data_IF_354105793290
#
_entry.id   IF_354105793290
#
_cell.length_a   1.000
_cell.length_b   1.000
_cell.length_c   1.000
_cell.angle_alpha   90.00
_cell.angle_beta   90.00
_cell.angle_gamma   90.00
#
_symmetry.space_group_name_H-M   'P 1'
#
loop_
_entity.id
_entity.type
_entity.pdbx_description
1 polymer ?
#
# COMPACT_ATOMS: atom_id res chain seq x y z
N UNK A 1 -1.41 -11.99 23.20
CA UNK A 1 -3.16 -11.44 23.30
C UNK A 1 -3.17 -10.47 21.84
N UNK A 2 -4.37 -11.55 20.91
CA UNK A 2 -4.54 -11.03 19.92
C UNK A 2 -5.46 -9.81 19.84
N UNK A 3 -5.25 -8.73 19.20
CA UNK A 3 -6.00 -7.15 19.23
C UNK A 3 -6.90 -7.55 17.71
N UNK A 4 -8.36 -7.41 18.41
CA UNK A 4 -8.87 -7.43 17.20
C UNK A 4 -10.26 -6.17 17.33
N UNK A 5 -9.47 -4.80 17.61
CA UNK A 5 -10.03 -3.57 18.15
C UNK A 5 -10.12 -2.86 16.53
N UNK A 6 -9.96 -3.11 15.52
CA UNK A 6 -9.93 -2.62 14.58
C UNK A 6 -10.48 -3.50 13.32
N UNK A 7 -11.87 -4.12 14.11
CA UNK A 7 -12.51 -5.25 12.71
C UNK A 7 -13.53 -3.90 11.70
N UNK A 8 -13.34 -3.45 10.91
CA UNK A 8 -13.95 -3.12 9.91
C UNK A 8 -14.79 -4.16 8.81
N UNK A 9 -15.85 -4.57 8.41
CA UNK A 9 -15.92 -5.52 7.27
C UNK A 9 -15.74 -4.51 5.97
N UNK A 10 -14.51 -5.31 5.50
CA UNK A 10 -14.18 -4.90 4.36
C UNK A 10 -15.19 -5.54 3.41
N UNK A 11 -15.70 -4.68 2.16
CA UNK A 11 -16.90 -5.42 1.04
C UNK A 11 -16.22 -6.91 0.15
N UNK A 12 -16.82 -7.35 -0.72
CA UNK A 12 -16.52 -8.13 -1.97
C UNK A 12 -15.37 -7.64 -2.50
N UNK A 13 -15.77 -6.01 -2.85
CA UNK A 13 -14.93 -5.23 -3.89
C UNK A 13 -13.27 -4.89 -3.07
N UNK A 14 -13.38 -4.64 -1.96
CA UNK A 14 -12.55 -4.17 -1.10
C UNK A 14 -11.12 -5.24 -0.94
N UNK A 15 -11.88 -6.55 -0.59
CA UNK A 15 -10.99 -7.95 -0.66
C UNK A 15 -10.43 -8.18 -2.26
N UNK A 16 -11.33 -8.46 -2.90
CA UNK A 16 -10.55 -8.59 -4.35
C UNK A 16 -9.57 -7.49 -4.60
N UNK A 17 -9.69 -6.69 -4.32
CA UNK A 17 -8.69 -5.04 -4.69
C UNK A 17 -7.57 -5.61 -3.85
N UNK A 18 -7.58 -5.86 -2.28
CA UNK A 18 -6.64 -6.36 -1.55
C UNK A 18 -5.79 -7.45 -1.92
N UNK A 19 -6.81 -8.57 -2.14
CA UNK A 19 -5.98 -10.09 -2.90
C UNK A 19 -5.29 -9.69 -4.49
N UNK A 20 -5.81 -8.92 -5.31
CA UNK A 20 -4.83 -8.27 -6.78
C UNK A 20 -3.72 -7.76 -5.95
N UNK A 21 -4.00 -6.43 -4.93
CA UNK A 21 -2.52 -5.67 -4.99
C UNK A 21 -1.90 -6.32 -4.37
N UNK A 22 -1.71 -7.63 -3.36
CA UNK A 22 -0.97 -8.29 -2.60
C UNK A 22 -0.36 -9.40 -3.49
N UNK A 23 -1.15 -9.68 -4.79
CA UNK A 23 -0.44 -10.90 -5.04
C UNK A 23 0.70 -10.03 -6.51
N UNK A 24 0.08 -8.72 -6.80
CA UNK A 24 0.88 -8.35 -7.94
C UNK A 24 2.32 -7.70 -7.20
N UNK A 25 2.10 -7.35 -5.54
CA UNK A 25 3.69 -7.27 -4.69
C UNK A 25 3.97 -8.58 -4.59
N UNK A 26 3.43 -9.29 -4.44
CA UNK A 26 4.39 -10.54 -4.10
C UNK A 26 5.26 -11.11 -5.68
N UNK A 27 4.56 -11.04 -6.79
CA UNK A 27 4.83 -11.30 -8.25
C UNK A 27 5.68 -10.54 -8.48
N UNK A 28 6.06 -9.28 -7.59
CA UNK A 28 6.86 -8.53 -8.48
C UNK A 28 6.09 -7.28 -9.83
N UNK A 29 4.73 -7.44 -9.95
CA UNK A 29 4.57 -6.81 -11.48
C UNK A 29 3.73 -5.33 -10.90
N UNK A 30 5.13 -4.39 -10.61
CA UNK A 30 4.32 -2.89 -10.30
C UNK A 30 3.60 -2.60 -11.22
N UNK A 31 3.45 -2.73 -12.45
CA UNK A 31 2.93 -1.89 -13.33
C UNK A 31 0.98 -2.26 -13.09
N UNK A 32 1.37 -3.38 -12.27
CA UNK A 32 -0.71 -3.69 -12.06
C UNK A 32 -0.81 -2.87 -10.51
N UNK A 33 0.05 -3.16 -9.84
CA UNK A 33 -0.21 -1.94 -8.71
C UNK A 33 -0.26 -1.01 -8.87
N UNK A 34 0.63 0.08 -9.97
CA UNK A 34 0.45 1.42 -10.44
C UNK A 34 -1.62 1.54 -11.11
N UNK A 35 -1.37 0.23 -11.87
CA UNK A 35 -3.08 0.67 -12.49
C UNK A 35 -4.02 0.31 -10.93
N UNK A 36 -3.75 -0.33 -10.19
CA UNK A 36 -4.86 -1.02 -9.44
C UNK A 36 -5.02 0.15 -8.46
N UNK A 37 -3.62 1.53 -7.89
CA UNK A 37 -4.01 2.44 -7.13
C UNK A 37 -4.85 3.72 -8.01
N UNK A 38 -4.51 3.18 -9.76
CA UNK A 38 -5.34 4.46 -10.02
C UNK A 38 -6.48 4.12 -10.16
N UNK A 39 -6.99 3.08 -10.69
CA UNK A 39 -8.32 2.28 -10.62
C UNK A 39 -9.41 2.65 -9.51
N UNK A 40 -8.73 2.74 -8.57
CA UNK A 40 -8.63 2.70 -6.91
C UNK A 40 -9.04 4.21 -6.66
N UNK A 41 -8.82 5.30 -7.88
CA UNK A 41 -8.50 6.71 -7.47
C UNK A 41 -7.93 7.15 -6.43
N UNK A 42 -6.68 6.54 -6.28
CA UNK A 42 -5.40 6.82 -4.44
C UNK A 42 -4.41 7.36 -5.54
N UNK A 43 -4.73 7.87 -7.04
CA UNK A 43 -3.74 8.38 -7.78
C UNK A 43 -4.46 9.61 -8.71
N UNK A 44 -3.76 10.80 -8.65
CA UNK A 44 -4.10 11.87 -9.35
C UNK A 44 -3.94 11.95 -11.31
N UNK A 45 -5.30 11.74 -12.17
CA UNK A 45 -4.53 11.96 -14.00
C UNK A 45 -3.72 12.41 -14.03
N UNK A 46 -2.53 13.02 -13.13
CA UNK A 46 -1.38 13.86 -13.68
C UNK A 46 -0.56 13.13 -13.90
N UNK A 47 -0.56 11.81 -12.47
CA UNK A 47 0.65 10.61 -12.13
C UNK A 47 0.78 9.85 -12.93
N UNK A 48 1.86 9.43 -13.53
CA UNK A 48 2.17 8.73 -14.91
C UNK A 48 2.52 7.49 -14.04
N UNK A 49 1.77 6.48 -14.53
CA UNK A 49 2.22 5.20 -14.07
C UNK A 49 3.30 4.38 -13.61
N UNK A 50 3.68 4.62 -15.13
CA UNK A 50 5.24 4.06 -15.25
C UNK A 50 6.15 4.59 -13.93
N UNK A 51 6.32 5.76 -13.30
CA UNK A 51 7.05 6.80 -12.20
C UNK A 51 6.67 5.88 -11.33
N UNK A 52 5.01 5.49 -10.68
CA UNK A 52 4.77 5.10 -9.64
C UNK A 52 5.45 4.03 -9.71
N UNK A 53 4.71 2.84 -10.32
CA UNK A 53 5.37 1.44 -10.48
C UNK A 53 7.06 1.84 -10.08
N UNK A 54 7.79 2.44 -11.03
CA UNK A 54 9.20 2.26 -10.55
C UNK A 54 9.40 3.01 -8.98
N UNK A 55 9.00 3.94 -8.42
CA UNK A 55 8.78 4.49 -7.11
C UNK A 55 8.56 3.19 -6.21
N UNK A 56 7.50 2.45 -6.56
CA UNK A 56 6.94 1.60 -5.54
C UNK A 56 8.13 0.20 -5.45
N UNK A 57 8.71 -0.03 -6.61
CA UNK A 57 9.77 -0.90 -6.87
C UNK A 57 11.00 -0.74 -6.04
N UNK A 58 12.12 0.31 -6.13
CA UNK A 58 12.60 0.98 -5.74
C UNK A 58 12.36 0.89 -3.66
N UNK A 59 11.09 0.80 -3.16
CA UNK A 59 10.78 0.60 -2.42
C UNK A 59 10.95 -0.92 -1.74
N UNK A 60 9.95 -1.42 -2.69
CA UNK A 60 9.97 -2.57 -2.27
C UNK A 60 10.92 -4.30 -2.55
N UNK A 61 11.99 -3.71 -3.69
CA UNK A 61 12.71 -4.82 -4.08
C UNK A 61 13.62 -4.91 -2.72
N UNK A 62 14.02 -4.14 -2.04
CA UNK A 62 15.21 -4.15 -1.13
C UNK A 62 14.49 -5.19 -0.19
N UNK A 63 13.38 -4.99 0.37
CA UNK A 63 12.56 -6.02 1.06
C UNK A 63 11.95 -7.06 0.96
N UNK A 64 11.99 -7.23 -0.11
CA UNK A 64 11.39 -8.61 -0.74
C UNK A 64 12.60 -9.80 -0.40
N UNK A 65 12.02 -11.05 -0.10
CA UNK A 65 11.99 -11.94 0.07
C UNK A 65 13.41 -12.21 1.54
N UNK A 66 13.51 -11.00 2.49
CA UNK A 66 14.52 -10.82 3.55
C UNK A 66 13.30 -11.39 4.33
N UNK A 67 14.22 -11.76 5.98
CA UNK A 67 13.06 -12.40 6.87
C UNK A 67 12.93 -10.90 7.71
N UNK A 68 12.04 -11.01 8.64
CA UNK A 68 11.20 -9.35 8.88
C UNK A 68 12.42 -8.68 9.67
N UNK A 69 13.07 -9.46 10.98
CA UNK A 69 13.90 -9.67 11.87
C UNK A 69 15.56 -8.87 11.18
N UNK A 70 15.77 -8.80 9.58
CA UNK A 70 16.55 -8.01 9.03
C UNK A 70 16.21 -6.86 7.85
N UNK A 71 14.61 -6.59 8.00
CA UNK A 71 14.12 -5.11 7.87
C UNK A 71 13.83 -4.57 8.89
N UNK A 72 14.65 -3.28 8.82
CA UNK A 72 14.40 -1.82 9.64
C UNK A 72 12.70 -1.71 9.28
N UNK A 73 11.64 -2.11 9.85
CA UNK A 73 10.28 -1.43 9.59
C UNK A 73 9.74 0.05 9.73
N UNK A 74 10.55 0.93 10.47
CA UNK A 74 10.64 1.91 10.74
C UNK A 74 10.89 2.67 9.30
N UNK A 75 12.24 2.31 8.81
CA UNK A 75 12.27 2.64 7.56
C UNK A 75 11.69 2.43 6.28
N UNK A 76 10.85 1.24 6.44
CA UNK A 76 9.70 1.07 5.52
C UNK A 76 8.74 2.15 5.33
N UNK A 77 8.63 2.05 6.81
CA UNK A 77 7.34 2.85 6.86
C UNK A 77 7.49 4.32 6.47
N UNK A 78 8.67 5.11 6.93
CA UNK A 78 9.17 5.85 6.72
C UNK A 78 9.56 6.30 4.70
N UNK A 79 9.75 5.41 3.97
CA UNK A 79 9.67 4.97 2.86
C UNK A 79 8.43 5.06 2.07
N UNK A 80 7.41 4.27 2.62
CA UNK A 80 6.05 4.29 1.92
C UNK A 80 5.32 5.78 2.16
N UNK A 81 5.66 6.69 3.90
CA UNK A 81 4.86 7.96 3.79
C UNK A 81 5.51 8.88 2.87
N UNK A 82 6.99 8.59 2.29
CA UNK A 82 7.28 9.75 1.14
C UNK A 82 6.86 9.71 -0.17
N UNK A 83 6.73 7.91 -0.39
CA UNK A 83 6.10 7.66 -1.82
C UNK A 83 4.34 7.98 -2.15
N UNK A 84 3.93 8.01 -0.53
CA UNK A 84 2.44 8.78 -0.77
C UNK A 84 2.10 10.44 -0.53
N UNK A 85 3.52 10.78 -0.08
CA UNK A 85 3.65 11.87 -0.23
C UNK A 85 3.80 13.15 -1.21
N UNK A 86 4.36 12.44 -2.02
CA UNK A 86 5.46 12.24 -3.77
C UNK A 86 4.33 11.95 -4.48
N UNK A 87 3.20 11.61 -4.68
CA UNK A 87 2.22 11.40 -5.28
C UNK A 87 0.58 11.57 -5.05
N UNK A 88 1.36 12.66 -3.76
CA UNK A 88 -0.39 12.72 -3.46
C UNK A 88 -1.63 11.86 -3.26
N UNK A 89 -1.32 10.87 -2.99
CA UNK A 89 -1.95 9.40 -2.77
C UNK A 89 -3.14 9.79 -1.76
N UNK A 90 -4.23 9.91 -2.17
CA UNK A 90 -5.75 9.95 -1.60
C UNK A 90 -5.96 8.81 -1.03
N UNK A 91 -5.94 8.36 0.08
CA UNK A 91 -6.73 7.19 0.91
C UNK A 91 -8.11 7.19 0.74
N UNK A 92 -8.80 5.98 0.13
CA UNK A 92 -10.45 6.53 0.18
C UNK A 92 -10.78 6.39 1.90
N UNK A 93 -11.55 7.21 2.14
CA UNK A 93 -12.61 7.40 3.71
C UNK A 93 -12.23 5.82 3.96
N UNK A 94 -12.41 4.92 4.06
CA UNK A 94 -12.85 3.72 4.38
C UNK A 94 -11.36 3.09 4.67
N UNK A 95 -10.20 3.73 4.10
CA UNK A 95 -9.06 2.93 4.61
C UNK A 95 -8.36 4.06 5.58
N UNK A 96 -8.80 4.77 5.76
CA UNK A 96 -8.35 6.10 6.83
C UNK A 96 -8.87 5.73 8.38
N UNK A 97 -9.90 4.99 8.00
CA UNK A 97 -10.95 4.82 9.19
C UNK A 97 -9.38 3.67 10.17
N UNK A 98 -9.36 2.92 8.89
CA UNK A 98 -8.87 1.66 9.27
C UNK A 98 -7.00 2.47 10.26
N UNK A 99 -6.23 3.21 9.31
CA UNK A 99 -5.21 3.92 10.16
C UNK A 99 -5.48 4.69 11.16
N UNK A 100 -6.80 5.81 11.83
CA UNK A 100 -7.07 6.17 13.15
C UNK A 100 -7.29 4.91 13.76
N UNK A 101 -7.56 3.82 13.50
CA UNK A 101 -7.02 2.89 14.70
C UNK A 101 -6.12 2.07 14.96
N UNK A 102 -5.22 1.81 14.10
CA UNK A 102 -4.22 1.37 14.51
C UNK A 102 -3.05 2.57 14.66
N UNK A 103 -3.27 3.88 14.86
CA UNK A 103 -2.96 5.10 15.84
C UNK A 103 -3.01 4.99 17.10
N UNK A 104 -4.11 4.39 17.26
CA UNK A 104 -5.05 4.95 18.86
C UNK A 104 -4.47 3.56 19.47
N UNK A 105 -3.48 2.62 18.89
CA UNK A 105 -3.55 1.57 19.94
C UNK A 105 -1.85 1.32 20.40
#
# INVERSE_FOLDING_TARGET
PIDFGIMGQLDFTDRLFLARLLTAMLDRDYDLVARLHADAGMLGEDVALAQFALSVRAVADPIMGKALGEVSLGTVLGQIFQLSTRFSIEVQPQFNLLQKTMMMA
#
